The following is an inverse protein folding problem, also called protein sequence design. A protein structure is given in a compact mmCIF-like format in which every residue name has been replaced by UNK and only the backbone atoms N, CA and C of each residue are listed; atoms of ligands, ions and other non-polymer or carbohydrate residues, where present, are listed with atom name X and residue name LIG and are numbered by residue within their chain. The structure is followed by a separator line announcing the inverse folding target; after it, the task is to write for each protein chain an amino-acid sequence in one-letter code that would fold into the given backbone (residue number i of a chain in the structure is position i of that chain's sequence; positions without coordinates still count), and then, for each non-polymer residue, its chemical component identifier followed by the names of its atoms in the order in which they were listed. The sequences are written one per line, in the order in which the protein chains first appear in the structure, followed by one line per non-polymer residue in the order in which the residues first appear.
data_IF_072392202514
#
_entry.id   IF_072392202514
#
_cell.length_a   1.000
_cell.length_b   1.000
_cell.length_c   1.000
_cell.angle_alpha   90.00
_cell.angle_beta   90.00
_cell.angle_gamma   90.00
#
_symmetry.space_group_name_H-M   'P 1'
#
loop_
_entity.id
_entity.type
_entity.pdbx_description
1 polymer ?
#
# COMPACT_ATOMS: atom_id res chain seq x y z
N UNK A 1 -6.98 -3.19 -0.04
CA UNK A 1 -8.09 -3.45 0.10
C UNK A 1 -8.89 -3.50 -1.37
N UNK A 2 -9.38 -4.82 -1.24
CA UNK A 2 -10.88 -4.53 -1.99
C UNK A 2 -12.24 -5.07 -1.18
N UNK A 3 -12.77 -4.62 -1.29
CA UNK A 3 -14.25 -4.52 -0.39
C UNK A 3 -15.76 -4.75 -1.39
N UNK A 4 -16.22 -5.90 -1.21
CA UNK A 4 -17.42 -6.21 -2.41
C UNK A 4 -18.36 -6.39 -1.18
N UNK A 5 -19.74 -5.91 -2.23
CA UNK A 5 -21.02 -5.59 -0.91
C UNK A 5 -22.30 -6.11 -1.89
N UNK A 6 -23.27 -6.94 -2.06
CA UNK A 6 -24.21 -7.28 -2.74
C UNK A 6 -25.58 -7.10 -2.39
N UNK A 7 -26.60 -6.64 -2.98
CA UNK A 7 -27.68 -6.64 -2.58
C UNK A 7 -28.59 -7.45 -3.44
N UNK A 8 -29.42 -8.05 -3.22
CA UNK A 8 -30.45 -9.07 -3.24
C UNK A 8 -31.97 -8.20 -3.55
N UNK A 9 -32.45 -7.93 -4.25
CA UNK A 9 -33.93 -7.82 -4.15
C UNK A 9 -35.48 -8.94 -5.02
N UNK A 10 -36.25 -9.09 -4.04
CA UNK A 10 -37.38 -9.90 -4.93
C UNK A 10 -38.63 -9.13 -4.30
N UNK A 11 -39.55 -9.40 -5.50
CA UNK A 11 -41.18 -9.22 -5.32
C UNK A 11 -41.70 -9.83 -4.78
N UNK A 12 -42.85 -9.94 -4.06
CA UNK A 12 -43.91 -11.00 -3.49
C UNK A 12 -45.15 -11.15 -4.02
N UNK A 13 -45.83 -12.17 -3.88
CA UNK A 13 -47.19 -11.94 -5.09
C UNK A 13 -47.69 -10.33 -4.70
N UNK A 14 -48.19 -10.01 -3.06
CA UNK A 14 -48.41 -8.69 -3.29
C UNK A 14 -47.90 -7.75 -3.45
N UNK A 15 -46.88 -7.68 -4.33
CA UNK A 15 -46.27 -6.43 -4.69
C UNK A 15 -45.25 -6.12 -3.83
N UNK A 16 -44.98 -6.34 -2.59
CA UNK A 16 -44.39 -5.41 -1.80
C UNK A 16 -42.67 -6.23 -2.06
N UNK A 17 -41.66 -5.41 -1.78
CA UNK A 17 -40.13 -5.84 -2.29
C UNK A 17 -39.53 -6.08 -1.02
N UNK A 18 -39.02 -6.90 -0.90
CA UNK A 18 -38.48 -7.51 0.10
C UNK A 18 -36.45 -7.88 -0.29
N UNK A 19 -35.36 -7.36 0.64
CA UNK A 19 -34.37 -7.10 0.23
C UNK A 19 -33.53 -7.55 1.62
N UNK A 20 -32.71 -8.12 0.75
CA UNK A 20 -31.14 -8.77 1.67
C UNK A 20 -29.65 -8.27 1.06
N UNK A 21 -29.04 -7.85 2.64
CA UNK A 21 -27.36 -7.68 1.52
C UNK A 21 -26.58 -8.54 2.02
N UNK A 22 -25.83 -9.09 1.26
CA UNK A 22 -24.52 -10.35 1.07
C UNK A 22 -24.01 -9.87 2.83
N UNK A 23 -23.87 -11.17 3.53
CA UNK A 23 -23.13 -11.31 4.55
C UNK A 23 -22.02 -12.91 4.53
N UNK A 24 -21.52 -13.45 5.96
CA UNK A 24 -21.07 -14.64 5.98
C UNK A 24 -22.13 -15.45 6.49
N UNK A 25 -23.28 -15.44 7.25
CA UNK A 25 -24.03 -15.85 7.33
C UNK A 25 -25.66 -15.71 7.01
N UNK A 26 -27.04 -15.91 7.14
CA UNK A 26 -28.18 -15.81 7.00
C UNK A 26 -28.63 -14.05 7.13
N UNK A 27 -28.12 -13.55 8.61
CA UNK A 27 -28.77 -12.53 8.96
C UNK A 27 -27.86 -11.72 9.16
N UNK A 28 -26.32 -11.69 8.87
CA UNK A 28 -25.46 -10.44 8.75
C UNK A 28 -25.21 -9.77 7.71
N UNK A 29 -24.71 -8.44 7.45
CA UNK A 29 -24.37 -7.59 6.13
C UNK A 29 -23.15 -7.62 6.16
N UNK A 30 -22.47 -8.69 6.67
CA UNK A 30 -20.57 -8.34 6.27
C UNK A 30 -20.16 -8.65 4.99
N UNK A 31 -19.33 -7.09 4.24
CA UNK A 31 -18.91 -7.66 3.59
C UNK A 31 -17.67 -9.00 2.98
N UNK A 32 -17.70 -8.70 1.63
CA UNK A 32 -16.14 -9.48 1.62
C UNK A 32 -15.42 -8.38 1.48
N UNK A 33 -14.32 -9.06 2.10
CA UNK A 33 -13.12 -8.01 2.68
C UNK A 33 -11.58 -9.38 1.70
N UNK A 34 -10.87 -8.46 0.67
CA UNK A 34 -9.59 -9.09 0.34
C UNK A 34 -8.54 -8.38 0.75
N UNK A 35 -7.80 -8.30 1.75
CA UNK A 35 -6.16 -7.44 2.32
C UNK A 35 -5.77 -7.81 0.95
N UNK A 36 -4.88 -6.89 0.20
CA UNK A 36 -3.97 -7.18 -0.81
C UNK A 36 -2.53 -6.65 -0.14
N UNK A 37 -2.41 -7.81 -0.28
CA UNK A 37 -0.54 -7.75 0.16
C UNK A 37 -0.01 -6.37 -0.30
N UNK A 38 0.17 -6.06 0.96
CA UNK A 38 1.63 -4.78 1.01
C UNK A 38 2.69 -5.35 0.20
N UNK A 39 3.59 -4.88 -0.45
CA UNK A 39 4.96 -4.36 -0.48
C UNK A 39 5.52 -3.52 -0.78
N UNK A 40 5.72 -2.51 0.03
CA UNK A 40 6.26 -0.95 -0.30
C UNK A 40 7.92 -1.09 0.27
N UNK A 41 7.93 -0.56 -0.65
CA UNK A 41 9.70 -0.48 -1.01
C UNK A 41 10.45 0.87 -1.22
N UNK A 42 11.09 1.12 0.14
CA UNK A 42 11.69 2.69 -0.53
C UNK A 42 13.25 2.29 0.02
N UNK A 43 14.20 3.09 -0.88
CA UNK A 43 15.71 2.97 -0.76
C UNK A 43 16.34 4.37 -1.11
N UNK A 44 16.85 4.77 0.00
CA UNK A 44 17.88 6.06 0.07
C UNK A 44 19.10 5.66 -0.58
N UNK A 45 19.69 5.53 -1.92
CA UNK A 45 20.98 5.29 -1.79
C UNK A 45 21.78 7.01 -2.37
N UNK A 46 22.81 6.93 -1.35
CA UNK A 46 23.59 8.14 -0.93
C UNK A 46 24.98 7.87 -1.58
N UNK A 47 25.55 7.99 -2.51
CA UNK A 47 27.26 7.83 -3.08
C UNK A 47 28.10 8.97 -2.20
N UNK A 48 28.93 8.33 -1.84
CA UNK A 48 30.04 9.08 -1.47
C UNK A 48 31.27 9.46 -2.65
N UNK A 49 31.76 10.38 -3.18
CA UNK A 49 32.85 10.97 -3.48
C UNK A 49 34.06 11.45 -2.69
N UNK A 50 35.04 10.60 -2.50
CA UNK A 50 36.23 11.55 -1.99
C UNK A 50 36.92 12.57 -2.76
N UNK A 51 37.04 13.65 -2.24
CA UNK A 51 37.42 14.68 -3.33
C UNK A 51 39.35 14.89 -2.82
N UNK A 52 39.94 14.19 -3.55
CA UNK A 52 41.25 14.60 -3.22
C UNK A 52 41.79 15.67 -3.59
N UNK A 53 42.06 17.03 -2.83
CA UNK A 53 42.01 18.41 -2.66
C UNK A 53 43.46 19.14 -3.47
N UNK A 54 44.34 18.08 -2.77
CA UNK A 54 46.14 18.20 -2.72
C UNK A 54 46.72 17.19 -3.36
N UNK A 55 46.13 16.65 -4.26
CA UNK A 55 47.00 15.54 -5.60
C UNK A 55 47.75 14.62 -4.62
N UNK A 56 47.95 14.11 -3.35
CA UNK A 56 48.16 13.21 -2.95
C UNK A 56 48.01 11.89 -2.17
N UNK A 57 47.07 11.33 -3.23
CA UNK A 57 46.15 9.98 -3.19
C UNK A 57 46.04 9.73 -1.62
N UNK A 58 46.35 10.66 -0.52
CA UNK A 58 46.18 10.37 0.25
C UNK A 58 44.94 10.69 1.10
N UNK A 59 44.29 10.74 2.58
CA UNK A 59 43.29 11.56 3.27
C UNK A 59 44.07 12.80 4.20
N UNK A 60 43.51 13.41 4.43
CA UNK A 60 44.34 14.77 5.08
C UNK A 60 43.28 15.74 5.67
N UNK A 61 43.43 16.32 6.41
CA UNK A 61 42.51 17.36 7.48
C UNK A 61 42.09 18.58 6.30
N UNK A 62 41.04 18.81 6.55
CA UNK A 62 40.24 19.53 5.88
C UNK A 62 39.75 19.16 4.34
N UNK A 63 39.90 17.76 4.26
CA UNK A 63 39.80 17.13 2.78
C UNK A 63 37.55 17.20 2.76
N UNK A 64 37.09 16.67 1.83
CA UNK A 64 36.14 16.79 1.79
C UNK A 64 35.32 15.51 0.96
N UNK A 65 34.36 14.96 0.99
CA UNK A 65 33.36 14.26 0.53
C UNK A 65 32.47 14.70 -0.09
N UNK A 66 32.22 14.40 -1.37
CA UNK A 66 31.21 15.06 -1.81
C UNK A 66 29.72 13.51 -2.07
N UNK A 67 28.50 13.94 -1.62
CA UNK A 67 27.65 12.85 -1.53
C UNK A 67 26.45 13.71 -2.82
N UNK A 68 25.41 12.20 -3.22
CA UNK A 68 25.22 12.69 -4.13
C UNK A 68 23.76 11.43 -3.63
#
# INVERSE_FOLDING_TARGET
EVVNQATATGTTPNQTEVSDVSGSTIGNDDPTVIELCQNPAIAIVKTGVFNDENGDACSNVDETITYT
#
